data_IF_622666039707
#
_entry.id   IF_622666039707
#
_cell.length_a   1.000
_cell.length_b   1.000
_cell.length_c   1.000
_cell.angle_alpha   90.00
_cell.angle_beta   90.00
_cell.angle_gamma   90.00
#
_symmetry.space_group_name_H-M   'P 1'
#
loop_
_entity.id
_entity.type
_entity.pdbx_description
1 polymer ?
#
# COMPACT_ATOMS: atom_id res chain seq x y z
N UNK A 1 12.04 -23.76 1.07
CA UNK A 1 10.55 -22.85 1.65
C UNK A 1 9.47 -23.91 1.45
N UNK A 2 8.94 -23.83 0.51
CA UNK A 2 7.84 -24.66 0.13
C UNK A 2 7.80 -26.02 0.37
N UNK A 3 8.75 -27.11 0.14
CA UNK A 3 9.04 -28.34 0.56
C UNK A 3 9.26 -28.47 1.96
N UNK A 4 9.35 -27.79 3.23
CA UNK A 4 9.76 -27.16 4.07
C UNK A 4 8.59 -26.90 5.07
N UNK A 5 7.96 -26.41 4.77
CA UNK A 5 6.72 -25.63 5.38
C UNK A 5 5.12 -25.75 4.63
N UNK A 6 5.43 -26.53 3.21
CA UNK A 6 4.26 -26.44 2.49
C UNK A 6 2.42 -26.68 3.41
N UNK A 7 3.08 -27.42 4.35
CA UNK A 7 1.74 -28.28 5.30
C UNK A 7 1.13 -26.78 5.83
N UNK A 8 1.65 -25.61 5.72
CA UNK A 8 1.07 -24.47 6.32
C UNK A 8 0.54 -23.78 5.16
N UNK A 9 0.27 -23.84 3.87
CA UNK A 9 0.16 -23.11 2.77
C UNK A 9 -1.87 -23.12 3.42
N UNK A 10 -2.27 -24.01 4.02
CA UNK A 10 -3.60 -23.92 3.85
C UNK A 10 -4.00 -24.00 5.67
N UNK A 11 -3.48 -23.20 6.65
CA UNK A 11 -3.43 -22.55 7.78
C UNK A 11 -4.50 -21.45 7.63
N UNK A 12 -5.16 -21.34 8.60
CA UNK A 12 -6.14 -20.43 8.67
C UNK A 12 -5.26 -18.96 8.96
N UNK A 13 -6.07 -17.93 8.42
CA UNK A 13 -5.54 -16.65 8.92
C UNK A 13 -6.21 -16.12 9.61
N UNK A 14 -6.48 -15.26 10.83
CA UNK A 14 -7.29 -14.32 11.55
C UNK A 14 -7.47 -12.92 10.54
N UNK A 15 -8.82 -12.73 10.48
CA UNK A 15 -9.55 -11.55 9.12
C UNK A 15 -9.24 -10.43 9.97
N UNK A 16 -8.72 -9.38 9.52
CA UNK A 16 -8.51 -8.11 9.35
C UNK A 16 -9.79 -7.16 9.56
N UNK A 17 -9.36 -6.18 10.67
CA UNK A 17 -10.87 -5.10 10.08
C UNK A 17 -10.32 -3.66 9.96
N UNK A 18 -10.30 -3.39 9.08
CA UNK A 18 -9.50 -2.02 8.48
C UNK A 18 -10.75 -1.11 7.97
N UNK A 19 -10.35 0.20 8.73
CA UNK A 19 -11.27 1.43 8.47
C UNK A 19 -13.13 0.47 8.16
N UNK A 20 -13.54 -0.28 9.19
CA UNK A 20 -14.68 -0.84 8.63
C UNK A 20 -14.91 -1.90 7.45
N UNK A 21 -13.92 -2.28 6.89
CA UNK A 21 -14.05 -3.42 6.12
C UNK A 21 -13.41 -4.57 7.01
N UNK A 22 -13.93 -5.75 6.44
CA UNK A 22 -13.40 -6.86 6.52
C UNK A 22 -12.60 -7.29 5.55
N UNK A 23 -11.29 -8.11 6.24
CA UNK A 23 -10.83 -8.67 5.28
C UNK A 23 -10.39 -10.22 5.71
N UNK A 24 -10.99 -11.08 5.08
CA UNK A 24 -10.98 -12.42 5.39
C UNK A 24 -10.62 -13.34 4.07
N UNK A 25 -9.43 -13.63 3.80
CA UNK A 25 -8.78 -14.21 3.13
C UNK A 25 -8.98 -16.00 3.38
N UNK A 26 -9.67 -16.54 4.31
CA UNK A 26 -10.60 -18.34 3.89
C UNK A 26 -11.63 -17.63 3.51
N UNK A 27 -12.55 -16.87 3.93
CA UNK A 27 -13.96 -16.68 3.38
C UNK A 27 -14.04 -16.91 1.69
N UNK A 28 -12.97 -16.09 1.12
CA UNK A 28 -13.11 -16.19 -0.40
C UNK A 28 -13.15 -17.12 -0.96
N UNK A 29 -13.56 -18.73 -0.66
CA UNK A 29 -13.75 -20.02 -1.30
C UNK A 29 -12.26 -20.59 -1.70
N UNK A 30 -10.96 -19.83 -1.10
CA UNK A 30 -9.81 -20.37 -1.92
C UNK A 30 -9.01 -19.41 -3.15
N UNK A 31 -10.15 -18.20 -3.46
CA UNK A 31 -9.50 -17.06 -4.08
C UNK A 31 -8.86 -15.88 -3.47
N UNK A 32 -7.83 -15.72 -4.13
CA UNK A 32 -6.68 -14.72 -3.24
C UNK A 32 -7.81 -12.97 -3.39
N UNK A 33 -7.32 -12.75 -2.27
CA UNK A 33 -7.86 -11.04 -2.43
C UNK A 33 -6.73 -10.40 -3.17
N UNK A 34 -7.55 -9.15 -4.30
CA UNK A 34 -6.87 -8.78 -5.15
C UNK A 34 -6.84 -7.07 -4.71
N UNK A 35 -5.33 -6.62 -4.92
CA UNK A 35 -4.61 -5.28 -4.68
C UNK A 35 -4.74 -4.74 -6.14
N UNK A 36 -5.19 -3.72 -6.43
CA UNK A 36 -5.05 -3.33 -7.12
C UNK A 36 -3.75 -1.98 -7.36
N UNK A 37 -3.24 -1.85 -8.51
CA UNK A 37 -1.85 -1.14 -8.61
C UNK A 37 -1.96 0.60 -9.52
N UNK A 38 -1.78 1.43 -8.31
CA UNK A 38 -1.84 2.78 -9.24
C UNK A 38 -0.31 4.06 -8.85
N UNK A 39 0.31 3.44 -9.83
CA UNK A 39 1.56 3.90 -9.63
C UNK A 39 2.07 5.62 -10.17
N UNK A 40 2.18 6.04 -9.33
CA UNK A 40 1.86 8.09 -9.93
C UNK A 40 3.65 8.49 -10.44
N UNK A 41 4.38 7.76 -10.27
CA UNK A 41 5.77 8.11 -10.95
C UNK A 41 6.25 7.66 -12.59
N UNK A 42 6.47 9.31 -13.35
CA UNK A 42 7.18 8.59 -14.44
C UNK A 42 7.92 7.35 -14.92
N UNK A 43 8.73 7.28 -13.95
CA UNK A 43 9.75 6.13 -13.68
C UNK A 43 9.32 4.82 -13.43
N UNK A 44 8.40 4.66 -13.44
CA UNK A 44 7.75 3.23 -12.99
C UNK A 44 7.40 2.57 -14.04
N UNK A 45 8.79 0.62 -14.00
CA UNK A 45 8.13 -0.10 -14.84
C UNK A 45 7.02 -0.38 -15.64
N UNK A 46 6.09 -0.49 -14.74
CA UNK A 46 4.60 -0.93 -15.21
C UNK A 46 4.05 0.21 -15.77
N UNK A 47 4.06 0.72 -16.99
CA UNK A 47 3.85 1.79 -17.94
C UNK A 47 2.08 1.80 -17.83
N UNK A 48 1.28 0.75 -18.22
CA UNK A 48 -0.29 0.48 -17.92
C UNK A 48 -0.90 1.24 -16.47
N UNK A 49 0.30 1.27 -15.18
CA UNK A 49 -0.62 1.73 -14.43
C UNK A 49 0.15 3.32 -13.67
N UNK A 50 0.81 4.05 -15.04
CA UNK A 50 1.19 4.92 -14.35
C UNK A 50 0.06 6.36 -14.62
N UNK A 51 -0.17 7.23 -13.70
CA UNK A 51 -0.77 8.26 -13.13
C UNK A 51 0.00 9.22 -12.85
N UNK A 52 0.03 10.07 -13.55
CA UNK A 52 0.39 11.58 -13.21
C UNK A 52 0.00 12.29 -12.92
N UNK A 53 -1.15 12.31 -13.05
CA UNK A 53 -2.20 13.46 -12.02
C UNK A 53 -3.15 13.07 -11.31
N UNK A 54 -3.42 13.53 -10.04
CA UNK A 54 -4.24 13.09 -8.78
C UNK A 54 -5.33 12.50 -9.68
N UNK A 55 -5.96 13.28 -10.48
CA UNK A 55 -7.80 13.14 -11.05
C UNK A 55 -7.37 11.17 -11.81
N UNK A 56 -6.18 11.17 -12.48
CA UNK A 56 -5.96 10.00 -12.99
C UNK A 56 -5.89 9.00 -12.04
N UNK A 57 -4.86 9.45 -11.02
CA UNK A 57 -5.00 8.12 -9.68
C UNK A 57 -6.28 7.59 -9.29
N UNK A 58 -7.22 8.70 -8.98
CA UNK A 58 -8.65 8.55 -8.29
C UNK A 58 -9.39 7.61 -9.49
N UNK A 59 -9.51 7.91 -10.48
CA UNK A 59 -10.42 7.37 -11.65
C UNK A 59 -9.79 5.93 -11.94
N UNK A 60 -8.52 5.48 -11.91
CA UNK A 60 -8.17 4.62 -12.06
C UNK A 60 -8.38 3.62 -10.93
N UNK A 61 -8.13 3.94 -9.48
CA UNK A 61 -8.17 3.74 -8.47
C UNK A 61 -9.54 2.99 -8.01
N UNK A 62 -11.00 4.26 -8.61
CA UNK A 62 -12.18 3.47 -8.67
C UNK A 62 -12.37 2.75 -9.68
N UNK A 63 -11.69 2.54 -10.98
CA UNK A 63 -12.12 1.39 -11.71
C UNK A 63 -11.37 0.62 -11.18
N UNK A 64 -10.22 -0.15 -10.71
CA UNK A 64 -9.71 -1.57 -10.09
C UNK A 64 -11.01 -1.80 -9.16
N UNK A 65 -11.35 -0.83 -8.18
CA UNK A 65 -12.01 -1.32 -7.22
C UNK A 65 -13.88 -1.65 -7.41
N UNK A 66 -14.25 -1.05 -8.78
CA UNK A 66 -15.27 -1.67 -9.33
C UNK A 66 -15.02 -2.96 -9.99
N UNK A 67 -13.93 -2.97 -10.55
CA UNK A 67 -13.01 -4.87 -11.43
C UNK A 67 -13.11 -5.62 -10.32
N UNK A 68 -13.04 -5.22 -8.93
CA UNK A 68 -12.92 -6.16 -7.90
C UNK A 68 -12.17 -6.47 -6.71
N UNK A 69 -11.33 -5.69 -7.24
CA UNK A 69 -9.85 -4.71 -6.01
C UNK A 69 -10.35 -4.71 -4.51
N UNK A 70 -9.88 -5.33 -4.11
CA UNK A 70 -10.50 -5.62 -2.76
C UNK A 70 -9.62 -4.20 -1.48
N UNK A 71 -8.74 -3.89 -2.18
CA UNK A 71 -7.82 -2.28 -1.80
C UNK A 71 -6.75 -1.92 -3.07
N UNK A 72 -6.58 -0.98 -2.69
CA UNK A 72 -5.58 -0.17 -4.31
C UNK A 72 -4.39 0.37 -3.35
N UNK A 73 -3.10 0.08 -3.98
CA UNK A 73 -2.01 -0.03 -3.55
C UNK A 73 -1.79 1.52 -4.53
N UNK A 74 -1.11 2.61 -4.02
CA UNK A 74 -0.49 3.99 -4.66
C UNK A 74 1.02 3.98 -4.21
N UNK A 75 1.75 4.04 -5.41
CA UNK A 75 3.21 4.39 -4.98
C UNK A 75 3.52 5.70 -5.66
N UNK A 76 4.60 6.50 -4.94
CA UNK A 76 4.45 7.74 -5.42
C UNK A 76 5.85 7.83 -5.85
N UNK A 77 6.54 6.86 -5.78
CA UNK A 77 8.15 6.59 -6.20
C UNK A 77 8.07 5.21 -7.64
N UNK A 78 9.02 5.15 -7.99
CA UNK A 78 9.58 4.21 -8.77
C UNK A 78 10.61 3.91 -7.68
N UNK A 79 11.09 2.26 -8.03
CA UNK A 79 12.07 1.68 -7.34
C UNK A 79 13.09 1.31 -7.66
N UNK A 80 13.12 1.92 -9.70
CA UNK A 80 13.97 1.45 -10.40
C UNK A 80 15.16 1.74 -10.38
N UNK A 81 16.24 1.69 -10.37
CA UNK A 81 17.84 2.21 -10.46
C UNK A 81 17.57 3.07 -11.30
N UNK A 82 18.05 4.55 -10.55
CA UNK A 82 18.22 6.24 -11.10
C UNK A 82 17.12 6.88 -11.29
N UNK A 83 15.87 6.69 -10.43
CA UNK A 83 14.94 7.09 -10.44
C UNK A 83 15.04 8.28 -9.30
N UNK A 84 14.42 9.31 -9.66
CA UNK A 84 14.35 10.49 -9.17
C UNK A 84 13.87 10.44 -7.32
N UNK A 85 14.60 10.45 -6.89
CA UNK A 85 13.68 10.24 -5.38
C UNK A 85 12.99 11.99 -5.25
N UNK A 86 11.49 11.96 -4.74
CA UNK A 86 10.98 13.21 -4.77
C UNK A 86 10.93 13.11 -3.02
N UNK A 87 10.96 14.54 -2.86
CA UNK A 87 11.36 15.17 -1.11
C UNK A 87 9.63 14.52 -0.56
N UNK A 88 9.95 13.93 0.84
CA UNK A 88 8.66 13.09 1.82
C UNK A 88 7.46 14.97 1.30
N UNK A 89 8.00 16.21 1.43
CA UNK A 89 6.86 17.14 1.46
C UNK A 89 6.28 16.71 -0.28
N UNK A 90 6.84 16.39 -1.06
CA UNK A 90 6.29 16.59 -2.62
C UNK A 90 5.21 15.16 -2.55
N UNK A 91 5.58 14.17 -1.66
CA UNK A 91 5.10 12.67 -2.43
C UNK A 91 3.73 13.26 -1.14
N UNK A 92 3.77 13.97 -0.25
CA UNK A 92 2.41 14.43 1.02
C UNK A 92 1.44 15.15 -0.40
N UNK A 93 2.12 16.42 -0.71
CA UNK A 93 0.94 17.10 -1.89
C UNK A 93 0.74 16.20 -3.16
N UNK A 94 1.16 14.99 -3.28
CA UNK A 94 0.47 13.98 -4.11
C UNK A 94 -0.02 13.67 -3.55
N UNK A 95 0.35 12.48 -2.40
CA UNK A 95 -0.26 11.82 -2.30
C UNK A 95 -1.90 11.93 -1.18
N UNK A 96 -2.11 12.70 -0.31
CA UNK A 96 -2.84 13.47 0.46
C UNK A 96 -4.52 13.57 0.04
N UNK A 97 -4.20 14.97 -1.42
CA UNK A 97 -5.44 14.82 -2.05
C UNK A 97 -6.22 13.39 -2.57
N UNK A 98 -5.43 12.53 -3.16
CA UNK A 98 -5.70 11.25 -3.78
C UNK A 98 -6.25 10.99 -2.68
N UNK A 99 -5.80 10.09 -1.50
CA UNK A 99 -5.95 9.45 -0.44
C UNK A 99 -7.35 9.55 0.31
N UNK A 100 -7.46 11.10 0.41
CA UNK A 100 -8.75 11.70 0.83
C UNK A 100 -9.93 11.47 0.03
N UNK A 101 -9.57 11.75 -0.53
CA UNK A 101 -10.82 11.54 -2.57
C UNK A 101 -11.15 9.90 -2.56
N UNK A 102 -10.26 9.19 -1.70
CA UNK A 102 -10.26 7.50 -2.11
C UNK A 102 -11.43 7.24 -0.37
N UNK A 103 -10.94 7.71 0.29
CA UNK A 103 -11.23 7.61 1.50
C UNK A 103 -13.12 7.50 1.85
N UNK A 104 -12.99 9.23 1.17
CA UNK A 104 -14.71 9.13 1.02
C UNK A 104 -15.65 8.60 0.56
N UNK A 105 -14.94 7.65 -0.71
CA UNK A 105 -15.57 6.57 -1.62
C UNK A 105 -15.80 5.92 -0.97
N UNK A 106 -14.84 5.13 0.61
CA UNK A 106 -14.98 4.18 1.18
C UNK A 106 -13.90 2.92 0.18
N UNK A 107 -13.26 3.36 -0.66
CA UNK A 107 -12.09 3.21 -0.79
C UNK A 107 -10.72 2.36 -0.09
N UNK A 108 -10.73 1.07 0.16
CA UNK A 108 -9.14 1.03 0.89
C UNK A 108 -8.40 1.13 0.28
N UNK A 109 -7.03 2.07 1.04
CA UNK A 109 -5.63 2.61 0.48
C UNK A 109 -4.91 2.04 1.16
N UNK A 110 -4.11 1.73 0.50
CA UNK A 110 -2.60 1.24 0.92
C UNK A 110 -1.70 2.03 -0.06
N UNK A 111 -0.59 2.88 0.55
CA UNK A 111 0.66 3.59 0.89
C UNK A 111 1.73 2.93 0.49
N UNK A 112 2.48 2.51 -0.60
CA UNK A 112 3.71 2.36 -0.92
C UNK A 112 5.37 3.50 -0.24
N UNK A 113 5.43 3.32 0.55
CA UNK A 113 6.87 4.18 1.66
C UNK A 113 7.68 3.65 2.55
N UNK A 114 8.59 3.96 2.60
CA UNK A 114 9.63 3.48 3.66
C UNK A 114 9.82 5.18 4.61
N UNK A 115 9.29 6.30 4.47
CA UNK A 115 9.59 7.07 5.01
C UNK A 115 8.02 7.35 6.38
N UNK A 116 8.42 7.98 7.37
CA UNK A 116 7.66 7.62 8.57
C UNK A 116 6.98 8.81 8.60
N UNK A 117 7.13 9.78 7.87
CA UNK A 117 6.83 11.05 7.46
C UNK A 117 5.39 10.96 6.57
N UNK A 118 5.95 10.81 5.51
CA UNK A 118 4.54 9.68 4.28
C UNK A 118 3.49 9.23 5.50
N UNK A 119 4.32 8.01 6.08
CA UNK A 119 3.07 7.08 6.61
C UNK A 119 2.29 7.89 7.24
N UNK A 120 2.49 8.61 8.25
CA UNK A 120 1.99 9.56 9.39
C UNK A 120 0.89 10.32 8.37
N UNK A 121 0.88 11.35 7.49
CA UNK A 121 0.34 12.31 6.48
C UNK A 121 -0.82 11.38 5.83
N UNK A 122 -0.34 9.99 5.05
CA UNK A 122 -1.43 9.77 4.70
C UNK A 122 -2.34 8.76 5.39
N UNK A 123 -1.85 7.94 6.57
CA UNK A 123 -3.06 7.57 7.41
C UNK A 123 -4.15 8.35 8.09
N UNK A 124 -3.34 9.82 8.34
CA UNK A 124 -3.93 11.08 8.75
C UNK A 124 -5.74 10.98 7.60
N UNK A 125 -4.92 11.30 6.15
CA UNK A 125 -5.55 11.73 5.26
C UNK A 125 -6.29 10.49 4.95
N UNK A 126 -6.17 9.16 5.99
CA UNK A 126 -7.58 7.99 5.80
C UNK A 126 -7.04 6.69 5.05
N UNK A 127 -5.78 6.93 4.69
CA UNK A 127 -5.30 5.31 4.36
C UNK A 127 -5.46 4.09 5.35
N UNK A 128 -5.25 3.09 5.18
CA UNK A 128 -5.64 2.09 5.46
C UNK A 128 -5.16 0.89 6.02
N UNK A 129 -3.50 0.98 4.96
CA UNK A 129 -2.48 0.75 4.95
C UNK A 129 -1.43 1.22 4.83
N UNK A 130 -0.34 0.68 5.69
CA UNK A 130 1.28 0.87 4.76
C UNK A 130 1.83 0.10 4.48
N UNK A 131 2.30 -0.17 2.76
CA UNK A 131 3.36 -1.21 2.03
C UNK A 131 4.62 -1.03 2.58
N UNK A 132 4.96 -1.14 3.96
CA UNK A 132 6.27 -0.99 3.80
C UNK A 132 7.37 -1.19 3.21
N UNK A 133 8.22 -0.54 2.43
CA UNK A 133 9.65 -0.85 1.39
C UNK A 133 11.04 -0.54 1.79
N UNK A 134 10.81 -0.03 3.42
CA UNK A 134 12.25 0.56 3.72
C UNK A 134 12.97 -0.64 4.59
N UNK A 135 14.57 -0.42 5.65
CA UNK A 135 15.17 -1.16 5.50
C UNK A 135 14.73 -0.75 7.49
N UNK A 136 15.39 -2.00 8.56
CA UNK A 136 15.01 -1.91 9.46
C UNK A 136 14.92 -0.25 10.41
N UNK A 137 15.38 0.32 9.97
CA UNK A 137 16.01 1.57 10.80
C UNK A 137 14.87 2.61 10.72
N UNK A 138 14.19 2.81 9.94
CA UNK A 138 12.58 3.26 9.71
C UNK A 138 11.32 2.30 10.32
N UNK A 139 11.88 1.06 10.05
CA UNK A 139 10.32 -0.07 10.54
C UNK A 139 9.98 0.04 11.97
N UNK A 140 10.41 0.38 12.80
CA UNK A 140 9.87 0.52 14.72
C UNK A 140 9.02 1.74 14.62
N UNK A 141 9.61 2.77 13.81
CA UNK A 141 8.63 4.13 14.02
C UNK A 141 7.48 3.95 12.94
N UNK A 142 7.62 3.35 11.80
CA UNK A 142 6.43 3.13 10.85
C UNK A 142 5.83 1.92 11.55
N UNK A 143 6.08 1.43 12.18
CA UNK A 143 5.39 0.69 12.78
C UNK A 143 4.33 1.09 13.95
N UNK A 144 5.02 1.96 14.77
CA UNK A 144 4.14 2.39 16.18
C UNK A 144 3.03 3.32 15.47
N UNK A 145 3.79 4.22 13.86
CA UNK A 145 2.95 5.16 13.36
C UNK A 145 1.34 4.20 13.09
N UNK A 146 1.79 2.93 12.35
CA UNK A 146 0.62 2.34 11.81
C UNK A 146 -0.47 1.86 13.44
N UNK A 147 0.27 1.46 14.42
CA UNK A 147 -0.25 0.84 15.63
C UNK A 147 -1.32 1.97 15.72
N UNK A 148 -0.74 3.18 16.35
CA UNK A 148 -1.28 4.38 16.63
C UNK A 148 -2.96 4.99 15.66
N UNK A 149 -2.75 4.20 14.39
CA UNK A 149 -3.79 4.94 13.24
C UNK A 149 -4.72 3.77 13.27
N UNK A 150 -4.31 2.21 14.18
CA UNK A 150 -5.24 1.62 13.77
C UNK A 150 -5.13 0.91 12.57
N UNK A 151 -4.25 0.97 11.79
CA UNK A 151 -3.86 0.55 10.01
C UNK A 151 -3.14 -0.71 9.61
N UNK A 152 -3.12 -1.29 9.04
CA UNK A 152 -2.31 -2.47 8.24
C UNK A 152 -1.23 -2.03 8.12
N UNK A 153 0.09 -3.11 8.01
CA UNK A 153 0.96 -2.96 7.33
C UNK A 153 1.19 -4.37 6.57
N UNK A 154 1.95 -4.14 5.42
CA UNK A 154 2.31 -5.00 4.65
C UNK A 154 4.70 -5.24 4.44
N UNK A 155 4.68 -5.76 5.35
CA UNK A 155 6.27 -6.04 5.53
C UNK A 155 6.47 -6.71 4.43
N UNK A 156 7.69 -5.89 3.68
CA UNK A 156 8.12 -6.88 2.44
C UNK A 156 10.04 -7.30 2.90
N UNK A 157 10.04 -8.82 2.51
CA UNK A 157 10.55 -9.26 2.94
C UNK A 157 12.10 -8.78 1.48
N UNK A 158 12.79 -8.09 1.78
CA UNK A 158 14.36 -7.48 0.78
C UNK A 158 15.46 -8.31 1.21
N UNK A 159 16.31 -9.47 0.12
CA UNK A 159 17.03 -10.21 1.19
C UNK A 159 18.69 -9.00 0.25
N UNK A 160 18.89 -8.93 2.03
CA UNK A 160 19.79 -7.65 1.94
C UNK A 160 19.93 -6.46 1.63
N UNK A 161 20.14 -5.75 2.87
CA UNK A 161 20.24 -4.16 2.94
C UNK A 161 20.86 -3.89 4.67
N UNK A 162 21.29 -5.21 4.89
CA UNK A 162 22.25 -4.52 6.42
C UNK A 162 23.08 -3.07 5.75
N UNK A 163 22.64 -1.88 6.03
CA UNK A 163 23.22 -0.47 5.63
C UNK A 163 22.54 0.02 6.55
#
# INVERSE_FOLDING_TARGET
MVTKYGHHLNSKVASCVLKGHVLDVNANHGKPLIMGVVNMSSDSWYTTSICLSQEAAVRRAQRLSIEGACLVDIGPESTEPGAAFASEARQLDQLVPVVSKLAQKKILVSIETYHPAVARGVLEAGAAVINFTGGHSSSEEVYRIAAQNNAGVIINYHPGCDT
#
